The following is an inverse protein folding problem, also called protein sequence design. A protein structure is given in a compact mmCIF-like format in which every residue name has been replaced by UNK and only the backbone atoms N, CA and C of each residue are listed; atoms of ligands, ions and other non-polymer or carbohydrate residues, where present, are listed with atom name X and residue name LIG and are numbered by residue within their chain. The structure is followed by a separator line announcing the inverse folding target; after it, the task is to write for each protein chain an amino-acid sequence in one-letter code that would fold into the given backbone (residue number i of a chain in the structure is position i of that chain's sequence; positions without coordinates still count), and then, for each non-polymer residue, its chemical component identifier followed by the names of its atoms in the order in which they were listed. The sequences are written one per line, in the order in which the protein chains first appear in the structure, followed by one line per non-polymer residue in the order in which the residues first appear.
data_IF_186926225371
#
_entry.id   IF_186926225371
#
_cell.length_a   1.000
_cell.length_b   1.000
_cell.length_c   1.000
_cell.angle_alpha   90.00
_cell.angle_beta   90.00
_cell.angle_gamma   90.00
#
_symmetry.space_group_name_H-M   'P 1'
#
loop_
_entity.id
_entity.type
_entity.pdbx_description
1 polymer ?
#
# COMPACT_ATOMS: atom_id res chain seq x y z
N UNK A 1 -29.44 16.66 10.21
CA UNK A 1 -29.94 15.66 9.99
C UNK A 1 -29.69 15.96 8.60
N UNK A 2 -28.18 15.26 7.94
CA UNK A 2 -27.28 14.78 6.96
C UNK A 2 -27.80 13.81 6.08
N UNK A 3 -28.22 13.46 5.83
CA UNK A 3 -28.71 11.78 4.73
C UNK A 3 -27.78 10.95 4.32
N UNK A 4 -27.62 9.63 4.84
CA UNK A 4 -26.18 8.94 4.67
C UNK A 4 -26.36 8.39 2.93
N UNK A 5 -27.43 8.72 2.42
CA UNK A 5 -28.09 7.46 1.27
C UNK A 5 -26.86 8.62 0.48
N UNK A 6 -26.82 9.98 -0.52
CA UNK A 6 -26.03 10.56 -1.46
C UNK A 6 -24.21 10.51 -1.30
N UNK A 7 -23.34 10.04 -0.12
CA UNK A 7 -22.32 10.00 -0.51
C UNK A 7 -21.95 8.30 -1.28
N UNK A 8 -22.85 7.38 -1.22
CA UNK A 8 -22.68 5.81 -2.14
C UNK A 8 -23.17 5.88 -3.39
N UNK A 9 -23.73 7.26 -3.92
CA UNK A 9 -24.36 7.53 -5.51
C UNK A 9 -23.52 7.95 -5.97
N UNK A 10 -22.48 9.35 -5.93
CA UNK A 10 -21.49 9.59 -6.56
C UNK A 10 -20.68 8.72 -7.12
N UNK A 11 -19.97 7.94 -6.54
CA UNK A 11 -18.89 6.94 -6.60
C UNK A 11 -18.79 6.74 -7.95
N UNK A 12 -19.60 5.79 -8.52
CA UNK A 12 -19.25 5.81 -9.70
C UNK A 12 -19.16 6.61 -10.86
N UNK A 13 -19.43 7.93 -10.67
CA UNK A 13 -19.45 9.83 -11.32
C UNK A 13 -18.07 10.25 -11.72
N UNK A 14 -17.15 9.99 -9.95
CA UNK A 14 -16.08 10.31 -9.85
C UNK A 14 -15.06 9.35 -10.34
N UNK A 15 -15.26 8.43 -10.32
CA UNK A 15 -14.51 7.48 -10.83
C UNK A 15 -13.31 7.95 -12.11
N UNK A 16 -14.25 8.23 -13.06
CA UNK A 16 -13.44 8.73 -14.01
C UNK A 16 -12.71 10.25 -14.39
N UNK A 17 -12.51 11.05 -13.03
CA UNK A 17 -12.05 11.63 -12.70
C UNK A 17 -10.55 11.51 -12.05
N UNK A 18 -10.27 10.45 -11.70
CA UNK A 18 -9.01 9.57 -11.33
C UNK A 18 -9.04 10.48 -9.91
N UNK A 19 -10.11 10.16 -8.81
CA UNK A 19 -9.65 10.38 -7.66
C UNK A 19 -8.84 9.87 -6.96
N UNK A 20 -7.59 10.07 -6.40
CA UNK A 20 -6.90 9.69 -4.96
C UNK A 20 -6.79 8.97 -3.87
N UNK A 21 -8.23 9.27 -3.46
CA UNK A 21 -9.12 7.93 -2.69
C UNK A 21 -10.67 8.87 -2.16
N UNK A 22 -11.42 8.19 -1.72
CA UNK A 22 -12.73 8.32 -1.44
C UNK A 22 -12.93 8.68 0.33
N UNK A 23 -13.25 9.70 0.94
CA UNK A 23 -13.18 9.91 2.45
C UNK A 23 -14.58 10.50 2.66
N UNK A 24 -15.26 9.89 3.56
CA UNK A 24 -16.90 9.52 3.87
C UNK A 24 -16.80 11.00 5.70
N UNK A 25 -17.71 11.65 5.49
CA UNK A 25 -18.27 12.31 6.76
C UNK A 25 -19.18 10.88 7.54
N UNK A 26 -18.81 11.28 8.59
CA UNK A 26 -17.48 12.29 9.77
C UNK A 26 -16.00 11.51 9.18
N UNK A 27 -15.43 13.05 9.25
CA UNK A 27 -13.89 12.60 8.75
C UNK A 27 -12.90 12.50 9.73
N UNK A 28 -12.24 11.49 9.93
CA UNK A 28 -10.78 11.02 10.90
C UNK A 28 -10.19 12.21 9.68
N UNK A 29 -9.34 12.99 11.15
CA UNK A 29 -8.02 14.10 10.67
C UNK A 29 -7.11 13.51 10.21
N UNK A 30 -6.75 12.21 11.23
CA UNK A 30 -6.10 11.66 10.89
C UNK A 30 -5.19 11.32 9.45
N UNK A 31 -6.79 10.42 9.10
CA UNK A 31 -7.06 10.28 7.95
C UNK A 31 -6.50 10.54 6.62
N UNK A 32 -7.06 12.09 6.97
CA UNK A 32 -7.01 13.09 5.81
C UNK A 32 -6.02 13.71 5.68
N UNK A 33 -5.01 13.80 6.84
CA UNK A 33 -3.45 14.25 7.03
C UNK A 33 -2.81 13.21 5.98
N UNK A 34 -2.69 12.05 6.33
CA UNK A 34 -2.02 10.69 5.80
C UNK A 34 -2.20 10.65 4.36
N UNK A 35 -3.73 11.35 3.90
CA UNK A 35 -3.75 11.14 2.44
C UNK A 35 -3.64 12.54 1.50
N UNK A 36 -3.81 13.62 2.14
CA UNK A 36 -2.91 14.66 1.55
C UNK A 36 -1.29 14.89 1.88
N UNK A 37 -0.92 14.68 2.94
CA UNK A 37 0.85 15.11 2.99
C UNK A 37 1.31 14.24 1.60
N UNK A 38 1.53 13.39 1.42
CA UNK A 38 1.89 12.37 0.15
C UNK A 38 1.90 13.69 -1.17
N UNK A 39 0.42 14.37 -1.55
CA UNK A 39 -0.03 15.17 -2.60
C UNK A 39 0.79 16.33 -2.43
N UNK A 40 0.97 17.10 -1.14
CA UNK A 40 1.24 18.10 -0.61
C UNK A 40 3.10 18.49 -1.05
N UNK A 41 3.27 17.38 -0.39
CA UNK A 41 5.09 17.36 -0.39
C UNK A 41 5.50 17.27 -2.15
N UNK A 42 5.88 18.76 -2.64
CA UNK A 42 6.24 18.71 -4.00
C UNK A 42 7.00 17.27 -3.98
N UNK A 43 6.38 16.61 -5.05
CA UNK A 43 7.69 15.36 -5.64
C UNK A 43 8.77 15.75 -5.89
N UNK A 44 9.36 14.95 -4.66
CA UNK A 44 11.35 15.04 -4.47
C UNK A 44 11.80 14.98 -5.88
N UNK A 45 12.18 16.19 -6.92
CA UNK A 45 12.94 16.05 -7.63
C UNK A 45 14.61 15.91 -6.85
N UNK A 46 14.59 14.36 -7.60
CA UNK A 46 16.03 13.90 -6.58
C UNK A 46 16.42 14.81 -6.80
N UNK A 47 17.60 15.05 -5.61
CA UNK A 47 18.48 16.09 -5.94
C UNK A 47 19.89 15.70 -6.90
N UNK A 48 20.64 16.93 -7.26
CA UNK A 48 21.09 16.44 -8.59
C UNK A 48 22.15 15.27 -8.79
N UNK A 49 22.20 14.53 -9.40
CA UNK A 49 23.06 13.23 -9.31
C UNK A 49 22.01 12.23 -9.10
N UNK A 50 20.93 12.15 -8.48
CA UNK A 50 20.24 11.01 -9.17
C UNK A 50 19.60 10.88 -10.15
N UNK A 51 19.54 10.27 -11.37
CA UNK A 51 18.89 10.28 -12.45
C UNK A 51 17.61 9.30 -12.12
N UNK A 52 16.70 9.85 -12.09
CA UNK A 52 15.28 8.79 -12.14
C UNK A 52 14.29 9.63 -12.44
N UNK A 53 13.12 8.52 -13.20
CA UNK A 53 11.81 9.27 -13.53
C UNK A 53 11.00 8.59 -12.20
N UNK A 54 10.04 10.11 -11.96
CA UNK A 54 8.63 9.96 -10.82
C UNK A 54 7.19 9.48 -11.96
N UNK A 55 6.87 8.60 -11.74
CA UNK A 55 5.54 7.94 -12.15
C UNK A 55 4.69 7.56 -11.08
N UNK A 56 3.19 8.30 -11.23
CA UNK A 56 2.07 7.30 -10.96
C UNK A 56 1.85 6.11 -12.02
N UNK A 57 1.65 5.07 -11.12
CA UNK A 57 0.61 3.54 -11.85
C UNK A 57 -0.40 3.71 -11.30
N UNK A 58 -1.30 3.91 -12.79
CA UNK A 58 -2.94 3.48 -11.55
C UNK A 58 -3.31 1.85 -12.01
N UNK A 59 -4.34 1.11 -11.25
CA UNK A 59 -4.64 0.36 -11.75
C UNK A 59 -3.65 -0.79 -11.65
N UNK A 60 -3.47 -0.92 -10.67
CA UNK A 60 -2.03 -1.85 -9.95
C UNK A 60 -2.09 -2.52 -8.27
N UNK A 61 -2.06 -4.15 -8.69
CA UNK A 61 -2.57 -4.46 -7.93
C UNK A 61 -1.19 -4.51 -6.37
N UNK A 62 -1.40 -5.01 -5.22
CA UNK A 62 -0.14 -4.81 -4.56
C UNK A 62 0.78 -5.65 -4.89
N UNK A 63 0.28 -6.57 -5.46
CA UNK A 63 1.46 -7.63 -5.44
C UNK A 63 2.07 -7.68 -6.60
N UNK A 64 1.45 -7.10 -7.60
CA UNK A 64 2.43 -6.63 -8.77
C UNK A 64 3.55 -5.63 -8.86
N UNK A 65 3.20 -3.95 -7.26
CA UNK A 65 4.22 -3.25 -6.75
C UNK A 65 5.09 -4.25 -6.20
N UNK A 66 4.94 -5.02 -5.40
CA UNK A 66 6.08 -5.76 -4.24
C UNK A 66 6.85 -6.61 -5.69
N UNK A 67 6.31 -7.87 -6.23
CA UNK A 67 7.38 -7.95 -7.54
C UNK A 67 7.93 -7.17 -8.36
N UNK A 68 7.61 -5.90 -8.74
CA UNK A 68 8.17 -5.05 -9.55
C UNK A 68 9.58 -4.70 -8.53
N UNK A 69 9.16 -4.72 -7.22
CA UNK A 69 10.30 -3.93 -6.38
C UNK A 69 11.10 -4.83 -5.75
N UNK A 70 10.88 -6.29 -5.42
CA UNK A 70 11.79 -7.13 -5.39
C UNK A 70 12.71 -7.76 -6.60
N UNK A 71 11.94 -7.54 -7.86
CA UNK A 71 13.02 -7.77 -8.97
C UNK A 71 14.18 -6.76 -9.36
N UNK A 72 13.67 -5.99 -8.99
CA UNK A 72 14.64 -4.64 -9.03
C UNK A 72 15.24 -4.47 -7.84
N UNK A 73 15.69 -5.34 -7.18
CA UNK A 73 16.68 -5.31 -6.15
C UNK A 73 16.39 -4.07 -4.62
N UNK A 74 14.67 -3.77 -4.81
CA UNK A 74 15.21 -2.60 -3.97
C UNK A 74 15.63 -2.85 -2.47
N UNK A 75 15.80 -1.58 -2.32
CA UNK A 75 16.26 -1.14 -0.52
C UNK A 75 15.22 -0.30 0.03
N UNK A 76 14.27 -0.21 -0.05
CA UNK A 76 13.06 0.65 0.40
C UNK A 76 11.92 -0.07 1.77
N UNK A 77 11.15 1.13 1.61
CA UNK A 77 9.98 0.96 2.20
C UNK A 77 8.46 0.98 1.76
N UNK A 78 7.61 0.05 1.90
CA UNK A 78 6.37 0.27 0.69
C UNK A 78 5.06 0.46 1.41
N UNK A 79 4.51 1.45 1.79
CA UNK A 79 3.46 2.05 2.10
C UNK A 79 1.86 1.78 1.46
N UNK A 80 1.28 0.75 1.67
CA UNK A 80 -0.43 0.74 1.44
C UNK A 80 -1.41 1.29 2.16
N UNK A 81 -2.20 1.95 1.45
CA UNK A 81 -2.97 2.51 2.22
C UNK A 81 -4.76 2.34 1.37
N UNK A 82 -5.66 1.73 2.13
CA UNK A 82 -6.88 1.35 1.25
C UNK A 82 -8.16 1.72 1.76
N UNK A 83 -8.61 1.71 0.98
CA UNK A 83 -10.08 2.66 0.62
C UNK A 83 -10.69 2.60 2.05
N UNK A 84 -10.54 1.98 2.92
CA UNK A 84 -11.27 2.04 4.45
C UNK A 84 -10.14 2.95 5.03
N UNK A 85 -8.89 3.10 5.09
CA UNK A 85 -7.85 3.92 6.13
C UNK A 85 -7.27 3.04 7.04
N UNK A 86 -6.93 1.72 6.71
CA UNK A 86 -5.97 1.11 7.08
C UNK A 86 -4.79 1.05 6.18
N UNK A 87 -3.62 1.12 7.23
CA UNK A 87 -1.72 1.41 6.58
C UNK A 87 -1.41 0.11 6.50
N UNK A 88 -0.95 -0.11 5.97
CA UNK A 88 -0.03 -1.53 6.26
C UNK A 88 1.56 -0.92 5.78
N UNK A 89 2.57 -1.62 5.81
CA UNK A 89 4.13 -1.27 5.71
C UNK A 89 4.78 -2.28 5.29
N UNK A 90 5.43 -2.35 4.18
CA UNK A 90 6.65 -3.62 3.34
C UNK A 90 7.79 -2.95 3.72
N UNK A 91 8.47 -3.45 4.33
CA UNK A 91 9.57 -3.30 4.13
C UNK A 91 10.70 -4.09 3.26
N UNK A 92 11.40 -3.91 1.98
CA UNK A 92 11.98 -4.26 1.25
C UNK A 92 13.53 -3.78 1.71
N UNK A 93 14.54 -5.05 1.66
CA UNK A 93 15.96 -4.82 1.43
C UNK A 93 16.71 -6.19 0.32
N UNK A 94 17.59 -5.47 -0.38
CA UNK A 94 18.06 -6.24 -1.49
C UNK A 94 17.24 -6.84 -2.34
N UNK A 95 16.01 -6.57 -2.66
CA UNK A 95 15.05 -7.44 -3.28
C UNK A 95 14.27 -8.24 -2.58
N UNK A 96 14.44 -8.38 -1.36
CA UNK A 96 13.57 -9.86 -0.44
C UNK A 96 12.45 -8.60 0.23
N UNK A 97 11.74 -9.42 0.76
CA UNK A 97 10.61 -8.90 1.81
C UNK A 97 11.10 -9.32 3.22
N UNK A 98 11.22 -8.26 4.02
CA UNK A 98 12.38 -8.82 5.09
C UNK A 98 11.12 -8.18 6.17
N UNK A 99 10.25 -7.59 6.05
CA UNK A 99 9.10 -7.04 7.37
C UNK A 99 7.78 -7.08 6.66
N UNK A 100 6.73 -6.83 7.28
CA UNK A 100 5.38 -6.77 6.85
C UNK A 100 5.03 -6.35 7.69
N UNK A 101 3.82 -5.02 8.34
CA UNK A 101 3.11 -4.57 9.23
C UNK A 101 1.52 -4.62 8.80
N UNK A 102 0.83 -4.73 9.74
CA UNK A 102 -0.88 -4.14 9.32
C UNK A 102 -1.63 -3.99 10.14
N UNK A 103 -2.80 -3.48 10.03
CA UNK A 103 -3.35 -3.39 11.49
C UNK A 103 -3.57 -4.74 11.83
N UNK A 104 -3.22 -4.78 13.66
CA UNK A 104 -3.20 -6.41 13.99
C UNK A 104 -2.73 -7.67 13.38
N UNK A 105 -1.64 -7.29 12.38
CA UNK A 105 -1.20 -8.49 12.36
C UNK A 105 0.46 -7.95 11.69
N UNK A 106 1.43 -8.72 11.49
CA UNK A 106 2.55 -8.56 11.00
C UNK A 106 3.05 -10.15 10.75
N UNK A 107 4.38 -9.53 9.77
CA UNK A 107 5.13 -11.17 8.75
C UNK A 107 3.93 -11.53 7.82
N UNK A 108 4.19 -12.92 7.25
CA UNK A 108 3.08 -13.13 6.12
C UNK A 108 1.41 -12.99 6.33
N UNK A 109 1.20 -13.04 7.19
CA UNK A 109 -0.60 -12.29 7.69
C UNK A 109 -0.79 -10.79 7.32
N UNK A 110 0.41 -9.95 7.58
CA UNK A 110 -0.04 -9.03 7.46
C UNK A 110 0.41 -8.78 5.68
N UNK A 111 1.29 -9.27 4.92
CA UNK A 111 1.51 -9.56 3.46
C UNK A 111 -0.23 -10.05 2.75
N UNK A 112 -0.57 -10.88 3.52
CA UNK A 112 -1.95 -11.59 3.05
C UNK A 112 -2.82 -10.59 2.98
N UNK A 113 -3.27 -9.70 4.42
CA UNK A 113 -4.22 -8.78 4.42
C UNK A 113 -3.73 -7.13 3.43
N UNK A 114 -3.05 -7.39 3.16
CA UNK A 114 -2.44 -6.38 2.09
C UNK A 114 -2.81 -6.17 1.02
N UNK A 115 -2.22 -7.61 0.35
CA UNK A 115 -2.44 -8.28 -0.88
C UNK A 115 -4.28 -8.33 -1.08
N UNK A 116 -5.03 -8.75 0.06
CA UNK A 116 -6.78 -9.02 -0.18
C UNK A 116 -6.97 -7.55 -0.44
N UNK A 117 -6.43 -6.21 -0.40
CA UNK A 117 -6.93 -5.08 -0.26
C UNK A 117 -7.22 -4.52 -1.85
N UNK A 118 -8.67 -4.06 -2.34
CA UNK A 118 -8.75 -4.15 -3.85
C UNK A 118 -8.72 -2.80 -4.34
N UNK A 119 -8.73 -1.85 -3.73
CA UNK A 119 -8.42 -0.71 -3.37
C UNK A 119 -7.61 0.58 -2.63
N UNK A 120 -7.09 1.32 -2.66
CA UNK A 120 -6.06 2.23 -2.54
C UNK A 120 -4.82 2.34 -2.93
N UNK A 121 -3.64 3.30 -2.11
CA UNK A 121 -2.57 3.73 -2.57
C UNK A 121 -1.07 3.07 -2.00
N UNK A 122 -0.44 3.18 -3.31
CA UNK A 122 0.66 2.66 -2.53
C UNK A 122 1.70 3.44 -2.97
N UNK A 123 3.08 3.89 -2.10
CA UNK A 123 3.42 5.05 -1.83
C UNK A 123 4.97 4.47 -1.31
N UNK A 124 5.90 4.44 -2.11
CA UNK A 124 7.51 4.36 -1.23
C UNK A 124 7.92 5.42 -0.71
N UNK A 125 8.84 5.41 0.47
CA UNK A 125 9.03 5.61 1.51
C UNK A 125 10.61 5.41 1.83
N UNK A 126 11.87 6.35 1.88
CA UNK A 126 12.71 5.67 2.56
C UNK A 126 12.58 4.88 3.65
N UNK A 127 13.97 3.63 3.60
CA UNK A 127 13.10 2.51 4.22
C UNK A 127 13.56 2.96 5.51
N UNK A 128 12.58 2.75 7.11
CA UNK A 128 13.04 3.00 8.67
C UNK A 128 14.25 1.80 8.54
N UNK A 129 15.30 2.76 9.65
CA UNK A 129 15.77 1.67 10.40
C UNK A 129 15.65 0.61 10.86
N UNK A 130 14.78 -0.54 9.87
CA UNK A 130 14.63 -1.68 10.42
C UNK A 130 15.96 -2.42 10.07
N UNK A 131 16.37 -3.49 10.61
CA UNK A 131 17.97 -4.61 10.50
C UNK A 131 17.61 -5.05 8.90
N UNK A 132 18.20 -6.16 8.74
CA UNK A 132 18.57 -6.41 7.49
C UNK A 132 18.45 -8.44 7.31
N UNK A 133 17.57 -8.12 8.48
CA UNK A 133 16.64 -9.54 9.14
C UNK A 133 15.74 -10.04 8.67
N UNK A 134 15.55 -11.44 7.52
CA UNK A 134 14.07 -11.42 6.98
C UNK A 134 13.24 -11.75 8.42
N UNK A 135 12.33 -11.47 8.74
CA UNK A 135 11.51 -11.66 9.74
C UNK A 135 10.08 -12.43 8.78
N UNK A 136 10.11 -12.41 7.58
CA UNK A 136 9.21 -13.80 7.27
C UNK A 136 9.51 -14.76 7.48
N UNK A 137 10.94 -15.45 7.13
CA UNK A 137 11.57 -16.56 7.37
C UNK A 137 11.46 -17.43 6.27
N UNK A 138 11.06 -16.55 4.81
CA UNK A 138 11.45 -17.04 3.69
C UNK A 138 11.59 -16.20 2.41
N UNK A 139 11.78 -16.64 1.56
CA UNK A 139 11.96 -15.68 0.02
C UNK A 139 10.91 -14.94 -0.74
N UNK A 140 10.98 -13.84 -1.09
CA UNK A 140 9.99 -13.31 -1.23
C UNK A 140 8.81 -13.92 -2.17
N UNK A 141 9.63 -14.80 -3.12
CA UNK A 141 8.40 -15.56 -4.05
C UNK A 141 7.66 -16.48 -3.28
N UNK A 142 8.22 -16.96 -2.17
CA UNK A 142 7.37 -17.78 -1.52
C UNK A 142 6.11 -17.30 -0.54
N UNK A 143 6.93 -16.12 -0.22
CA UNK A 143 6.39 -15.15 0.83
C UNK A 143 5.09 -14.68 0.19
N UNK A 144 4.92 -14.06 -1.20
CA UNK A 144 3.96 -13.57 -2.01
C UNK A 144 3.03 -14.62 -2.14
N UNK A 145 3.34 -15.86 -2.72
CA UNK A 145 2.70 -16.88 -3.00
C UNK A 145 1.59 -16.98 -1.61
N UNK A 146 2.58 -17.22 -0.63
CA UNK A 146 1.52 -18.18 0.82
C UNK A 146 0.61 -16.81 1.28
N UNK A 147 1.41 -15.77 0.92
CA UNK A 147 -0.40 -14.19 0.92
C UNK A 147 -0.90 -14.26 -0.01
N UNK A 148 -1.11 -14.69 -0.82
CA UNK A 148 -2.10 -14.95 -1.83
C UNK A 148 -2.86 -16.13 -1.57
N UNK A 149 -2.63 -17.23 -1.19
CA UNK A 149 -3.17 -18.20 -0.71
C UNK A 149 -4.35 -17.73 0.49
N UNK A 150 -3.49 -17.34 1.42
CA UNK A 150 -3.86 -16.87 2.76
C UNK A 150 -5.46 -15.56 2.25
N UNK A 151 -5.13 -14.99 1.19
CA UNK A 151 -5.99 -13.68 1.23
C UNK A 151 -7.18 -14.58 0.28
N UNK A 152 -6.99 -15.20 -0.60
CA UNK A 152 -8.15 -16.25 -1.05
C UNK A 152 -8.71 -17.26 0.34
N UNK A 153 -8.13 -17.47 1.22
CA UNK A 153 -8.65 -18.19 1.87
C UNK A 153 -9.88 -17.37 3.08
N UNK A 154 -9.31 -16.10 3.55
CA UNK A 154 -10.03 -15.25 4.27
C UNK A 154 -10.87 -14.69 3.38
N UNK A 155 -11.08 -15.05 1.97
CA UNK A 155 -12.27 -14.40 1.29
C UNK A 155 -13.21 -15.14 1.24
N UNK A 156 -13.06 -16.67 1.16
CA UNK A 156 -14.34 -17.35 1.53
C UNK A 156 -14.64 -17.89 2.64
N UNK A 157 -14.48 -17.52 3.62
CA UNK A 157 -14.33 -17.96 4.89
C UNK A 157 -14.85 -16.82 5.93
N UNK A 158 -15.95 -15.93 5.12
CA UNK A 158 -16.81 -14.46 5.63
C UNK A 158 -17.97 -14.52 5.13
#
# INVERSE_FOLDING_TARGET
MTNPTTARAVRPEVDALGPICFLEKPLDLAVLERVLRPELEPGQIAPPGRAGFSAAIHETDPISILQLKCLGRACTEIEFLNARGELGRVTLHNGDIIRAEAPGASGIAALAKMVAWKDGAAREIPPANAGTTNELGMGWEMALMEATRLADEGAHGA
#
